data_IF_257299063121
#
_entry.id   IF_257299063121
#
_cell.length_a   1.000
_cell.length_b   1.000
_cell.length_c   1.000
_cell.angle_alpha   90.00
_cell.angle_beta   90.00
_cell.angle_gamma   90.00
#
_symmetry.space_group_name_H-M   'P 1'
#
loop_
_entity.id
_entity.type
_entity.pdbx_description
1 polymer ?
#
# COMPACT_ATOMS: atom_id res chain seq x y z
N UNK A 1 10.48 21.05 13.28
CA UNK A 1 10.06 20.55 12.49
C UNK A 1 9.82 19.54 12.72
N UNK A 2 9.81 19.43 12.26
CA UNK A 2 9.49 18.71 11.90
C UNK A 2 9.72 17.62 12.39
N UNK A 3 9.78 17.99 12.66
CA UNK A 3 10.22 17.82 12.71
C UNK A 3 10.16 16.38 12.79
N UNK A 4 11.46 16.12 12.28
CA UNK A 4 11.24 14.16 12.54
C UNK A 4 9.59 14.15 12.13
N UNK A 5 9.00 14.76 11.81
CA UNK A 5 7.23 14.55 12.46
C UNK A 5 7.47 13.64 11.32
N UNK A 6 6.56 12.98 12.06
CA UNK A 6 5.32 11.71 11.14
C UNK A 6 5.21 11.75 9.71
N UNK A 7 5.39 11.84 8.93
CA UNK A 7 5.05 12.64 7.76
C UNK A 7 3.80 12.09 7.77
N UNK A 8 2.97 12.85 6.80
CA UNK A 8 1.80 12.90 6.89
C UNK A 8 1.91 11.76 5.52
N UNK A 9 0.92 10.71 5.95
CA UNK A 9 0.53 9.72 4.35
C UNK A 9 0.08 10.56 3.22
N UNK A 10 -0.75 11.76 3.67
CA UNK A 10 -1.93 12.79 2.86
C UNK A 10 -0.57 13.37 1.96
N UNK A 11 0.75 13.51 2.52
CA UNK A 11 1.55 14.53 1.30
C UNK A 11 1.82 13.68 0.08
N UNK A 12 1.89 12.60 0.42
CA UNK A 12 2.06 11.59 -0.75
C UNK A 12 1.49 11.55 -2.25
N UNK A 13 1.88 11.91 -3.45
CA UNK A 13 1.36 11.31 -4.31
C UNK A 13 1.95 10.45 -5.22
N UNK A 14 1.06 9.99 -5.78
CA UNK A 14 1.46 8.49 -6.54
C UNK A 14 0.96 8.36 -8.03
N UNK A 15 1.45 7.48 -9.03
CA UNK A 15 1.23 8.05 -10.25
C UNK A 15 0.17 6.42 -10.36
N UNK A 16 -1.13 6.84 -11.12
CA UNK A 16 -1.99 5.80 -11.55
C UNK A 16 -1.58 5.12 -12.72
N UNK A 17 -2.01 3.95 -13.11
CA UNK A 17 -1.46 3.61 -14.80
C UNK A 17 -1.99 4.43 -15.62
N UNK A 18 -3.37 5.30 -15.42
CA UNK A 18 -3.68 6.63 -16.58
C UNK A 18 -2.55 7.76 -16.82
N UNK A 19 -1.37 7.34 -15.90
CA UNK A 19 -0.30 8.89 -15.83
C UNK A 19 -0.52 10.20 -14.79
N UNK A 20 -2.27 10.30 -14.26
CA UNK A 20 -2.64 10.91 -13.56
C UNK A 20 -1.67 10.71 -12.15
N UNK A 21 -1.68 12.45 -11.25
CA UNK A 21 -0.99 11.45 -10.06
C UNK A 21 -2.16 12.06 -8.82
N UNK A 22 -2.04 11.03 -7.93
CA UNK A 22 -3.09 10.21 -6.93
C UNK A 22 -2.77 10.56 -5.59
N UNK A 23 -3.08 11.65 -4.97
CA UNK A 23 -3.30 11.26 -3.33
C UNK A 23 -3.18 9.79 -3.17
N UNK A 24 -1.49 9.83 -2.01
CA UNK A 24 -1.79 8.28 -1.68
C UNK A 24 -2.83 7.79 -1.25
N UNK A 25 -3.85 8.33 -0.80
CA UNK A 25 -5.34 8.25 0.04
C UNK A 25 -6.36 8.77 -0.32
N UNK A 26 -6.84 8.31 -0.80
CA UNK A 26 -8.47 9.27 -0.40
C UNK A 26 -9.17 8.11 0.36
N UNK A 27 -10.18 8.88 1.32
CA UNK A 27 -10.89 8.21 1.61
C UNK A 27 -10.63 8.20 3.96
N UNK A 28 -11.19 9.11 4.33
CA UNK A 28 -11.03 9.10 5.42
C UNK A 28 -11.93 8.00 6.45
N UNK A 29 -11.93 7.32 7.43
CA UNK A 29 -12.32 5.94 8.08
C UNK A 29 -12.02 4.97 7.70
N UNK A 30 -11.23 4.74 6.88
CA UNK A 30 -10.76 2.77 6.50
C UNK A 30 -9.17 3.00 6.77
N UNK A 31 -9.01 1.61 6.82
CA UNK A 31 -8.03 1.09 7.14
C UNK A 31 -7.13 0.95 5.97
N UNK A 32 -6.35 1.10 5.50
CA UNK A 32 -5.46 1.06 4.19
C UNK A 32 -4.26 0.44 4.15
N UNK A 33 -4.44 -0.90 3.26
CA UNK A 33 -3.12 -1.70 2.81
C UNK A 33 -2.56 -1.51 1.89
N UNK A 34 -1.18 -1.31 2.01
CA UNK A 34 -0.76 -1.12 0.66
C UNK A 34 0.04 -2.23 0.70
N UNK A 35 0.55 -2.97 -0.72
CA UNK A 35 1.69 -4.03 -0.82
C UNK A 35 2.26 -3.31 -1.46
N UNK A 36 3.96 -3.19 -1.04
CA UNK A 36 5.30 -3.27 -1.53
C UNK A 36 5.65 -3.58 -2.30
N UNK A 37 5.79 -3.31 -3.79
CA UNK A 37 6.95 -4.08 -4.29
C UNK A 37 7.38 -3.70 -5.65
N UNK A 38 8.29 -5.11 -6.21
CA UNK A 38 8.89 -4.33 -7.49
C UNK A 38 9.11 -5.30 -8.72
N UNK A 39 9.65 -4.25 -9.95
CA UNK A 39 9.63 -5.82 -11.40
C UNK A 39 10.79 -7.15 -10.66
N UNK A 40 10.37 -7.85 -10.74
CA UNK A 40 11.46 -8.85 -10.04
C UNK A 40 11.32 -9.35 -8.82
N UNK A 41 10.04 -9.12 -8.27
CA UNK A 41 9.66 -9.72 -7.12
C UNK A 41 8.50 -10.86 -7.54
N UNK A 42 8.90 -12.06 -7.40
CA UNK A 42 8.09 -13.15 -7.42
C UNK A 42 7.22 -13.51 -6.50
N UNK A 43 7.79 -13.30 -5.42
CA UNK A 43 6.93 -13.55 -4.09
C UNK A 43 6.40 -12.15 -3.65
N UNK A 44 6.80 -11.14 -4.50
CA UNK A 44 5.81 -9.45 -4.07
C UNK A 44 4.41 -9.77 -4.78
N UNK A 45 4.70 -10.37 -5.91
CA UNK A 45 3.28 -11.03 -7.51
C UNK A 45 2.32 -12.13 -6.35
N UNK A 46 2.74 -12.60 -5.47
CA UNK A 46 2.71 -14.03 -4.98
C UNK A 46 1.43 -13.25 -3.84
N UNK A 47 2.32 -12.11 -2.74
CA UNK A 47 1.50 -11.64 -1.78
C UNK A 47 0.36 -10.73 -2.52
N UNK A 48 0.53 -10.34 -3.64
CA UNK A 48 -0.58 -9.26 -3.69
C UNK A 48 -1.55 -10.06 -4.42
N UNK A 49 -1.33 -11.65 -4.91
CA UNK A 49 -2.41 -12.27 -4.86
C UNK A 49 -2.84 -12.97 -3.67
N UNK A 50 -2.42 -13.14 -2.82
CA UNK A 50 -2.99 -13.75 -1.89
C UNK A 50 -3.72 -12.32 -0.90
N UNK A 51 -3.48 -11.27 -0.56
CA UNK A 51 -3.94 -9.70 -0.61
C UNK A 51 -5.28 -9.56 -1.56
N UNK A 52 -5.18 -9.86 -2.71
CA UNK A 52 -6.41 -9.53 -3.75
C UNK A 52 -7.54 -10.02 -3.03
N UNK A 53 -7.16 -11.79 -3.16
CA UNK A 53 -8.04 -12.85 -2.71
C UNK A 53 -8.93 -12.59 -1.44
N UNK A 54 -7.96 -12.21 -0.53
CA UNK A 54 -8.99 -11.99 0.51
C UNK A 54 -9.54 -11.21 0.92
N UNK A 55 -8.91 -9.51 0.30
CA UNK A 55 -9.76 -8.82 0.13
C UNK A 55 -11.08 -8.45 -0.66
N UNK A 56 -11.00 -9.27 -1.67
CA UNK A 56 -12.56 -9.68 -2.33
C UNK A 56 -13.52 -10.07 -2.05
N UNK A 57 -12.27 -11.18 -1.26
CA UNK A 57 -13.69 -12.27 -0.09
C UNK A 57 -14.48 -11.77 1.11
N UNK A 58 -13.80 -10.62 1.47
CA UNK A 58 -13.95 -10.31 2.93
C UNK A 58 -14.11 -8.76 2.72
N UNK A 59 -14.38 -7.86 1.52
CA UNK A 59 -14.55 -6.24 1.39
C UNK A 59 -15.37 -5.61 2.51
N UNK A 60 -16.73 -6.47 3.61
CA UNK A 60 -17.49 -5.54 4.23
C UNK A 60 -16.48 -5.18 5.53
N UNK A 61 -15.03 -5.09 5.36
CA UNK A 61 -14.61 -4.59 6.50
C UNK A 61 -13.79 -3.14 6.94
N UNK A 62 -14.24 -2.33 5.85
CA UNK A 62 -14.10 -0.73 5.87
C UNK A 62 -12.56 -0.68 5.91
N UNK A 63 -11.99 -1.25 4.93
CA UNK A 63 -10.62 -1.76 4.40
C UNK A 63 -10.60 -1.40 3.30
N UNK A 64 -9.41 -0.42 2.39
CA UNK A 64 -9.20 -0.63 1.49
C UNK A 64 -7.34 -1.04 1.19
N UNK A 65 -7.67 -1.40 -0.16
CA UNK A 65 -6.27 -2.24 -0.60
C UNK A 65 -5.53 -2.12 -1.64
N UNK A 66 -4.13 -1.90 -1.64
CA UNK A 66 -3.54 -1.56 -3.23
C UNK A 66 -2.06 -2.19 -3.09
N UNK A 67 -1.81 -2.07 -4.50
CA UNK A 67 -0.37 -3.00 -4.84
C UNK A 67 0.68 -1.41 -5.21
N UNK A 68 1.91 -1.06 -4.15
CA UNK A 68 2.49 -0.02 -5.04
C UNK A 68 3.36 -0.11 -5.63
N UNK A 69 3.98 -0.02 -6.33
CA UNK A 69 5.08 0.03 -7.05
C UNK A 69 6.54 1.37 -6.48
N UNK A 70 7.24 0.21 -5.69
CA UNK A 70 8.68 1.35 -5.31
C UNK A 70 9.86 1.10 -6.78
N UNK A 71 9.44 0.86 -7.95
CA UNK A 71 10.25 0.64 -8.87
C UNK A 71 10.85 2.04 -9.34
N UNK A 72 12.18 2.00 -9.88
CA UNK A 72 12.52 2.99 -9.98
C UNK A 72 12.81 3.90 -11.50
N UNK A 73 11.85 3.16 -12.30
CA UNK A 73 11.52 3.32 -13.63
C UNK A 73 10.09 3.41 -13.91
N UNK A 74 9.53 4.29 -14.39
CA UNK A 74 7.96 4.35 -14.44
C UNK A 74 7.71 2.75 -15.96
N UNK A 75 9.15 2.55 -16.55
CA UNK A 75 9.03 1.25 -17.83
C UNK A 75 8.79 0.18 -16.84
N UNK A 76 9.30 -0.18 -16.16
CA UNK A 76 9.78 -1.21 -14.81
C UNK A 76 8.07 -1.41 -14.08
N UNK A 77 7.57 -0.66 -13.80
CA UNK A 77 6.10 -0.70 -13.20
C UNK A 77 5.18 -0.76 -14.64
N UNK A 78 5.10 -0.21 -15.51
CA UNK A 78 4.45 -0.51 -16.31
C UNK A 78 4.40 -1.97 -17.10
N UNK A 79 5.70 -2.77 -16.87
CA UNK A 79 6.02 -3.85 -17.24
C UNK A 79 4.91 -4.66 -16.26
N UNK A 80 5.83 -4.87 -15.02
CA UNK A 80 4.91 -5.37 -13.75
C UNK A 80 3.68 -5.23 -13.49
N UNK A 81 3.05 -4.03 -13.41
CA UNK A 81 2.14 -4.00 -12.75
C UNK A 81 0.80 -2.98 -13.69
N UNK A 82 1.62 -1.82 -14.09
CA UNK A 82 0.57 -0.88 -14.70
C UNK A 82 -0.13 -1.15 -15.76
N UNK A 83 -0.21 -2.34 -16.46
CA UNK A 83 -0.81 -2.90 -17.67
C UNK A 83 -1.88 -3.84 -17.04
N UNK A 84 -1.88 -4.31 -16.13
CA UNK A 84 -2.78 -5.20 -15.71
C UNK A 84 -3.98 -4.60 -15.02
N UNK A 85 -5.03 -5.43 -16.53
CA UNK A 85 -6.15 -4.25 -16.69
C UNK A 85 -7.68 -4.80 -15.13
N UNK A 86 -7.41 -5.82 -14.74
CA UNK A 86 -8.20 -6.27 -13.21
C UNK A 86 -7.56 -5.44 -12.51
N UNK A 87 -6.60 -4.80 -12.40
CA UNK A 87 -6.35 -4.59 -10.93
C UNK A 87 -5.52 -2.94 -10.79
N UNK A 88 -5.79 -2.35 -12.34
CA UNK A 88 -5.05 -1.26 -12.09
C UNK A 88 -5.97 0.25 -11.65
N UNK A 89 -6.92 -0.02 -11.06
CA UNK A 89 -7.09 0.72 -10.03
C UNK A 89 -6.89 1.02 -8.89
N UNK A 90 -6.34 0.05 -8.48
CA UNK A 90 -5.57 0.26 -7.32
C UNK A 90 -3.92 -0.50 -7.08
N UNK A 91 -3.38 0.31 -8.31
CA UNK A 91 -2.30 -0.26 -8.81
C UNK A 91 -1.88 1.65 -8.63
N UNK A 92 -0.47 1.81 -7.98
CA UNK A 92 -0.11 2.77 -7.97
C UNK A 92 1.45 2.72 -8.20
N UNK A 93 2.14 3.79 -8.45
CA UNK A 93 3.73 3.82 -8.73
C UNK A 93 4.50 4.69 -8.00
N UNK A 94 5.27 4.78 -6.83
CA UNK A 94 5.78 5.74 -6.07
C UNK A 94 6.40 6.96 -7.02
N UNK A 95 6.75 6.77 -8.01
CA UNK A 95 7.34 8.05 -9.09
C UNK A 95 8.61 7.72 -8.60
N UNK A 96 9.54 9.09 -9.13
CA UNK A 96 11.04 9.22 -9.05
C UNK A 96 11.75 9.65 -8.35
N UNK A 97 11.21 10.48 -7.40
CA UNK A 97 11.04 11.30 -6.17
C UNK A 97 12.04 10.05 -5.13
N UNK A 98 13.37 9.98 -4.78
CA UNK A 98 13.49 9.30 -3.81
C UNK A 98 13.44 9.68 -2.27
N UNK A 99 13.22 10.88 -2.20
CA UNK A 99 12.29 10.46 -0.40
C UNK A 99 11.15 9.95 0.13
N UNK A 100 10.55 9.01 -1.32
CA UNK A 100 9.52 8.02 -0.90
C UNK A 100 10.08 7.05 0.01
N UNK A 101 11.83 6.55 -0.05
CA UNK A 101 12.35 5.24 0.50
C UNK A 101 11.91 5.62 2.15
N UNK A 102 12.00 6.91 2.60
CA UNK A 102 12.28 6.74 3.84
C UNK A 102 10.58 7.36 4.31
N UNK A 103 10.28 7.94 3.79
CA UNK A 103 8.75 8.00 4.13
C UNK A 103 7.96 6.44 4.45
N UNK A 104 8.13 5.76 3.18
CA UNK A 104 7.83 4.46 3.39
C UNK A 104 8.39 3.35 4.26
N UNK A 105 10.00 3.71 4.63
CA UNK A 105 10.98 2.95 5.58
C UNK A 105 10.73 1.55 4.62
N UNK A 106 11.60 1.90 3.16
CA UNK A 106 11.44 0.33 2.57
C UNK A 106 13.02 0.10 2.54
N UNK A 107 12.69 -1.44 3.55
CA UNK A 107 14.27 -1.95 3.65
C UNK A 107 14.25 -3.04 2.61
N UNK A 108 12.76 -3.88 2.37
CA UNK A 108 13.14 -5.17 0.94
C UNK A 108 11.76 -4.96 0.72
N UNK A 109 11.34 -5.86 -0.52
CA UNK A 109 9.95 -6.29 -0.97
C UNK A 109 9.90 -7.59 -1.08
N UNK A 110 8.92 -8.28 -0.69
CA UNK A 110 7.33 -7.48 -0.74
C UNK A 110 7.33 -6.73 0.52
N UNK A 111 6.69 -5.67 1.04
CA UNK A 111 6.68 -4.96 2.43
C UNK A 111 4.95 -4.41 2.55
N UNK A 112 4.84 -4.24 3.56
CA UNK A 112 3.48 -4.14 3.81
C UNK A 112 3.02 -2.83 4.39
N UNK A 113 2.27 -1.78 4.05
CA UNK A 113 2.24 -0.31 4.95
C UNK A 113 0.70 -0.80 5.55
N UNK A 114 0.57 -0.24 6.31
CA UNK A 114 -0.59 -0.41 6.79
C UNK A 114 -1.23 1.42 7.35
N UNK A 115 -2.33 1.80 7.11
CA UNK A 115 -2.25 3.41 7.30
C UNK A 115 -3.42 3.23 8.37
N UNK A 116 -3.67 3.24 9.47
CA UNK A 116 -5.45 3.57 10.31
C UNK A 116 -6.29 4.45 9.59
N UNK A 117 -7.45 4.22 10.40
CA UNK A 117 -8.66 5.55 10.10
C UNK A 117 -8.52 6.99 9.91
N UNK A 118 -7.33 7.21 10.71
CA UNK A 118 -7.21 8.52 10.92
C UNK A 118 -6.20 9.11 10.41
N UNK A 119 -5.40 8.22 8.97
CA UNK A 119 -4.64 8.68 8.28
C UNK A 119 -3.33 8.48 8.45
N UNK A 120 -3.17 8.35 9.64
CA UNK A 120 -1.31 7.52 9.97
C UNK A 120 -0.80 6.21 9.83
N UNK A 121 0.18 6.28 9.17
CA UNK A 121 0.84 4.76 9.38
C UNK A 121 0.52 3.97 10.71
N UNK A 122 0.09 2.91 10.48
CA UNK A 122 -0.20 2.05 11.85
C UNK A 122 1.32 1.18 12.10
N UNK A 123 2.08 0.82 10.79
CA UNK A 123 3.14 -0.04 10.45
C UNK A 123 3.35 0.15 9.22
N UNK A 124 4.91 0.56 9.15
CA UNK A 124 5.38 0.08 8.37
C UNK A 124 5.86 -1.62 7.17
N UNK A 125 5.67 -1.90 8.64
CA UNK A 125 6.29 -3.39 8.29
C UNK A 125 5.52 -4.49 9.15
N UNK A 126 3.88 -4.56 8.38
CA UNK A 126 2.87 -5.47 8.96
C UNK A 126 3.46 -6.68 8.24
N UNK A 127 3.02 -7.62 8.48
CA UNK A 127 3.14 -9.26 8.50
C UNK A 127 2.61 -9.11 6.87
N UNK A 128 3.31 -9.96 5.49
CA UNK A 128 2.91 -10.42 4.90
C UNK A 128 1.89 -11.04 5.03
N UNK A 129 0.95 -10.85 3.66
CA UNK A 129 -0.25 -11.85 3.73
C UNK A 129 -0.37 -13.37 3.73
N UNK A 130 0.75 -13.81 3.56
CA UNK A 130 0.91 -14.98 3.97
C UNK A 130 1.36 -15.53 5.36
N UNK A 131 1.75 -13.96 5.94
CA UNK A 131 2.56 -14.28 7.42
C UNK A 131 1.98 -13.80 8.82
N UNK A 132 0.27 -13.78 8.29
CA UNK A 132 -0.26 -13.48 9.80
C UNK A 132 -0.92 -12.25 9.42
N UNK A 133 -1.23 -11.16 8.35
CA UNK A 133 -1.49 -10.15 8.53
C UNK A 133 -3.00 -9.68 8.72
N UNK A 134 -3.66 -10.85 7.81
CA UNK A 134 -5.00 -10.96 8.16
C UNK A 134 -5.54 -10.49 9.68
N UNK A 135 -4.84 -11.71 10.32
CA UNK A 135 -5.26 -11.72 11.83
C UNK A 135 -4.70 -10.50 12.25
N UNK A 136 -3.60 -9.49 12.26
CA UNK A 136 -3.32 -8.66 12.44
C UNK A 136 -4.76 -7.33 11.95
N UNK A 137 -5.14 -7.49 10.32
CA UNK A 137 -5.85 -6.55 10.38
C UNK A 137 -7.25 -6.79 11.44
N UNK A 138 -7.46 -7.72 11.30
CA UNK A 138 -8.98 -8.26 12.29
C UNK A 138 -8.76 -7.32 13.66
N UNK A 139 -7.56 -8.09 14.21
CA UNK A 139 -7.35 -7.55 15.56
C UNK A 139 -7.58 -6.12 15.97
N UNK A 140 -6.52 -5.65 15.18
CA UNK A 140 -6.34 -3.76 14.95
C UNK A 140 -7.86 -3.16 14.36
N UNK A 141 -8.58 -3.74 13.78
CA UNK A 141 -10.34 -3.19 13.47
C UNK A 141 -10.92 -3.48 14.79
N UNK A 142 -11.04 -4.51 15.27
CA UNK A 142 -12.01 -4.58 16.46
C UNK A 142 -11.33 -4.02 17.77
N UNK A 143 -10.13 -3.34 17.76
CA UNK A 143 -9.71 -2.29 18.59
C UNK A 143 -9.68 -0.98 19.26
N UNK A 144 -9.94 -0.49 17.52
CA UNK A 144 -9.69 0.73 16.76
C UNK A 144 -11.39 1.17 17.31
N UNK A 145 -11.22 2.58 18.00
CA UNK A 145 -12.51 3.09 18.66
C UNK A 145 -13.58 3.42 17.65
N UNK A 146 -14.61 2.74 18.12
CA UNK A 146 -16.14 2.86 16.84
C UNK A 146 -16.51 4.83 17.68
N UNK A 147 -17.23 5.17 16.77
CA UNK A 147 -17.44 6.50 16.17
C UNK A 147 -18.93 6.38 16.13
#
# INVERSE_FOLDING_TARGET
AHLGTAQSWEDMMWMMPSGELDPAWAGEGDWRVWLLTKKGSTSGLREWSVLRQWMEQNAPLGMSYGVLSVDGSEEHWRTTLGHRESVKERVRWVGRDPGWWDRLDVERVPQVVVVNPNGDIQTHHAPLPTEGLFAELKRWSLMWPSR
#
